data_IF_230313540043
#
_entry.id   IF_230313540043
#
_cell.length_a   1.000
_cell.length_b   1.000
_cell.length_c   1.000
_cell.angle_alpha   90.00
_cell.angle_beta   90.00
_cell.angle_gamma   90.00
#
_symmetry.space_group_name_H-M   'P 1'
#
loop_
_entity.id
_entity.type
_entity.pdbx_description
1 polymer ?
#
# COMPACT_ATOMS: atom_id res chain seq x y z
N UNK A 1 8.40 -26.26 23.96
CA UNK A 1 7.58 -26.14 22.30
C UNK A 1 7.28 -24.64 22.59
N UNK A 2 7.72 -23.86 21.42
CA UNK A 2 7.38 -22.70 21.07
C UNK A 2 5.96 -22.33 21.38
N UNK A 3 5.72 -21.20 21.75
CA UNK A 3 4.31 -20.70 22.32
C UNK A 3 4.01 -19.91 20.42
N UNK A 4 2.97 -20.50 20.03
CA UNK A 4 2.78 -20.61 19.03
C UNK A 4 1.80 -19.20 18.83
N UNK A 5 2.46 -18.30 18.17
CA UNK A 5 1.37 -16.89 18.52
C UNK A 5 -0.11 -16.74 18.08
N UNK A 6 -1.31 -16.27 18.45
CA UNK A 6 -2.38 -16.28 18.23
C UNK A 6 -2.66 -16.10 17.32
N UNK A 7 -3.74 -16.09 16.27
CA UNK A 7 -4.31 -15.11 15.47
C UNK A 7 -4.78 -14.10 15.61
N UNK A 8 -5.11 -13.58 17.01
CA UNK A 8 -4.81 -12.39 17.74
C UNK A 8 -3.94 -11.76 17.30
N UNK A 9 -2.87 -12.33 17.93
CA UNK A 9 -1.53 -11.57 18.12
C UNK A 9 -1.10 -11.27 16.74
N UNK A 10 -1.32 -12.26 15.51
CA UNK A 10 -0.98 -12.49 14.28
C UNK A 10 -1.68 -10.80 13.93
N UNK A 11 -3.08 -10.77 13.53
CA UNK A 11 -3.51 -9.76 13.52
C UNK A 11 -3.09 -8.15 13.92
N UNK A 12 -2.84 -8.14 15.11
CA UNK A 12 -2.43 -7.09 15.74
C UNK A 12 -0.93 -6.36 15.27
N UNK A 13 -0.56 -7.63 15.59
CA UNK A 13 1.11 -6.92 14.95
C UNK A 13 0.64 -6.44 13.61
N UNK A 14 -0.15 -7.41 12.40
CA UNK A 14 -0.24 -6.73 10.87
C UNK A 14 -0.74 -4.78 11.39
N UNK A 15 -1.70 -5.08 11.80
CA UNK A 15 -2.08 -3.65 11.80
C UNK A 15 -1.21 -2.86 12.51
N UNK A 16 -0.70 -2.92 13.57
CA UNK A 16 -0.13 -1.99 14.25
C UNK A 16 1.15 -1.70 12.81
N UNK A 17 2.27 -2.70 12.81
CA UNK A 17 2.88 -2.69 11.32
C UNK A 17 2.62 -1.81 10.32
N UNK A 18 1.26 -2.19 9.51
CA UNK A 18 0.92 -1.43 8.44
C UNK A 18 0.85 0.04 9.07
N UNK A 19 0.46 0.70 10.12
CA UNK A 19 0.01 1.68 10.69
C UNK A 19 1.50 2.38 10.94
N UNK A 20 2.26 1.91 11.48
CA UNK A 20 3.80 2.52 11.66
C UNK A 20 4.65 2.95 10.30
N UNK A 21 4.42 1.85 9.14
CA UNK A 21 4.93 1.98 8.27
C UNK A 21 4.42 3.13 7.33
N UNK A 22 2.78 3.25 7.12
CA UNK A 22 2.26 4.48 6.89
C UNK A 22 2.46 5.68 7.26
N UNK A 23 2.76 5.77 8.43
CA UNK A 23 3.11 7.08 9.53
C UNK A 23 4.32 7.45 9.11
N UNK A 24 5.06 6.51 8.69
CA UNK A 24 6.92 6.70 8.69
C UNK A 24 6.92 7.50 6.90
N UNK A 25 6.29 6.52 5.89
CA UNK A 25 6.15 7.18 4.67
C UNK A 25 5.40 8.19 4.59
N UNK A 26 4.69 8.61 5.11
CA UNK A 26 3.45 9.54 4.89
C UNK A 26 4.70 10.98 5.62
N UNK A 27 5.50 10.66 6.16
CA UNK A 27 6.30 11.80 7.08
C UNK A 27 7.28 11.95 5.93
N UNK A 28 7.51 10.93 5.14
CA UNK A 28 8.87 11.18 5.01
C UNK A 28 8.59 11.56 2.74
N UNK A 29 7.56 11.65 2.91
CA UNK A 29 6.91 11.91 1.83
C UNK A 29 6.27 13.20 1.97
N UNK A 30 6.06 13.92 3.06
CA UNK A 30 5.34 15.28 3.46
C UNK A 30 5.19 16.04 2.52
N UNK A 31 7.07 16.55 2.12
CA UNK A 31 7.46 17.59 0.66
C UNK A 31 6.93 17.42 -0.27
N UNK A 32 6.97 16.43 -1.06
CA UNK A 32 6.20 16.27 -2.31
C UNK A 32 5.20 16.80 -2.36
N UNK A 33 4.60 17.04 -3.73
CA UNK A 33 3.81 16.83 -5.06
C UNK A 33 3.59 15.03 -5.08
N UNK A 34 2.20 15.22 -6.13
CA UNK A 34 1.52 14.06 -6.44
C UNK A 34 0.95 13.09 -5.44
N UNK A 35 -0.10 12.46 -6.79
CA UNK A 35 -0.89 11.81 -5.69
C UNK A 35 -0.46 10.18 -5.03
N UNK A 36 -0.98 10.15 -4.02
CA UNK A 36 -0.97 9.14 -2.99
C UNK A 36 -2.16 7.66 -3.63
N UNK A 37 -1.57 6.25 -3.92
CA UNK A 37 -2.24 5.20 -3.95
C UNK A 37 -2.24 4.00 -3.29
N UNK A 38 -3.85 3.78 -2.98
CA UNK A 38 -4.09 3.29 -2.24
C UNK A 38 -4.67 1.83 -2.58
N UNK A 39 -3.63 0.42 -3.21
CA UNK A 39 -4.16 -0.73 -3.39
C UNK A 39 -4.75 -1.33 -2.96
N UNK A 40 -6.16 -1.90 -3.50
CA UNK A 40 -6.79 -2.59 -1.83
C UNK A 40 -7.12 -2.12 -1.29
N UNK A 41 -8.67 -1.65 -0.98
CA UNK A 41 -9.81 -0.93 0.08
C UNK A 41 -9.78 -1.71 1.06
N UNK A 42 -10.29 -3.15 0.67
CA UNK A 42 -11.25 -3.81 1.98
C UNK A 42 -11.57 -3.54 2.84
N UNK A 43 -11.65 -3.90 4.04
CA UNK A 43 -12.49 -2.57 4.90
C UNK A 43 -12.80 -1.19 4.95
N UNK A 44 -11.57 -0.36 4.61
CA UNK A 44 -10.92 0.54 4.16
C UNK A 44 -10.10 1.14 5.44
N UNK A 45 -9.81 0.75 6.22
CA UNK A 45 -8.93 1.03 7.56
C UNK A 45 -7.53 1.84 7.19
N UNK A 46 -7.05 1.53 6.24
CA UNK A 46 -5.36 1.99 5.74
C UNK A 46 -5.97 3.10 4.84
N UNK A 47 -7.08 2.97 4.09
CA UNK A 47 -7.53 3.94 3.64
C UNK A 47 -7.75 5.71 4.40
N UNK A 48 -8.91 4.81 5.00
CA UNK A 48 -9.05 5.81 6.48
C UNK A 48 -8.16 6.89 7.05
N UNK A 49 -6.92 5.73 7.46
CA UNK A 49 -6.00 6.50 7.76
C UNK A 49 -4.78 6.98 7.23
N UNK A 50 -4.71 6.84 5.80
CA UNK A 50 -3.80 7.60 5.04
C UNK A 50 -4.67 9.15 4.72
N UNK A 51 -6.24 9.11 4.83
CA UNK A 51 -6.91 10.78 5.14
C UNK A 51 -6.57 11.48 6.53
N UNK A 52 -6.32 10.62 7.08
CA UNK A 52 -5.64 11.24 8.40
C UNK A 52 -4.38 11.79 8.43
N UNK A 53 -3.55 11.21 7.83
CA UNK A 53 -2.36 11.38 8.18
C UNK A 53 -1.07 12.49 6.53
N UNK A 54 -2.19 12.19 5.59
CA UNK A 54 -2.06 12.84 4.28
C UNK A 54 -2.82 14.24 3.98
N UNK A 55 -1.79 15.13 3.93
CA UNK A 55 -2.41 16.62 3.83
C UNK A 55 -2.23 17.04 2.30
N UNK A 56 -2.98 18.21 1.54
CA UNK A 56 -2.46 18.78 0.71
C UNK A 56 -2.15 17.66 -0.76
N UNK A 57 -2.61 16.58 -0.67
CA UNK A 57 -2.50 15.33 -1.43
C UNK A 57 -3.82 14.50 -1.71
N UNK A 58 -4.05 14.50 -3.27
CA UNK A 58 -5.27 13.37 -3.83
C UNK A 58 -4.80 11.99 -3.51
N UNK A 59 -5.67 11.43 -2.59
CA UNK A 59 -5.78 9.97 -2.49
C UNK A 59 -6.53 9.49 -3.67
N UNK A 60 -5.80 8.17 -4.32
CA UNK A 60 -6.40 7.61 -5.23
C UNK A 60 -6.76 6.00 -4.73
N UNK A 61 -7.97 4.86 -4.94
CA UNK A 61 -8.74 4.18 -4.26
C UNK A 61 -8.11 2.66 -5.75
N UNK A 62 -7.51 1.91 -5.56
CA UNK A 62 -7.35 0.80 -6.63
C UNK A 62 -8.57 -0.25 -6.01
N UNK A 63 -9.40 -0.47 -6.48
CA UNK A 63 -10.40 -1.82 -6.04
C UNK A 63 -10.89 -2.43 -6.69
N UNK A 64 -11.23 -3.71 -7.17
CA UNK A 64 -12.01 -4.51 -7.40
C UNK A 64 -13.94 -4.21 -7.18
N UNK A 65 -14.00 -4.40 -6.12
CA UNK A 65 -15.50 -4.03 -5.76
C UNK A 65 -15.46 -3.28 -4.18
N UNK A 66 -16.26 -1.99 -3.91
CA UNK A 66 -15.83 -1.60 -2.65
C UNK A 66 -16.83 -2.21 -1.81
N UNK A 67 -15.97 -2.82 -1.00
CA UNK A 67 -16.96 -3.07 0.38
C UNK A 67 -16.67 -2.57 1.81
N UNK A 68 -16.34 -1.72 2.05
CA UNK A 68 -15.56 -0.97 3.25
C UNK A 68 -16.54 -0.52 4.13
N UNK A 69 -16.25 -0.06 4.84
CA UNK A 69 -17.29 0.54 6.33
C UNK A 69 -17.73 2.31 5.41
N UNK A 70 -18.85 2.44 5.26
CA UNK A 70 -19.30 3.55 5.02
C UNK A 70 -18.50 4.83 5.41
N UNK A 71 -17.92 4.65 6.82
CA UNK A 71 -16.86 5.57 7.61
C UNK A 71 -15.86 6.31 6.48
N UNK A 72 -15.39 5.11 5.85
CA UNK A 72 -14.17 4.57 5.49
C UNK A 72 -14.28 4.53 3.88
N UNK A 73 -15.62 4.86 2.88
CA UNK A 73 -15.26 4.72 1.67
C UNK A 73 -14.99 5.75 1.10
N UNK A 74 -14.20 5.61 0.10
CA UNK A 74 -13.38 7.01 -0.62
C UNK A 74 -14.74 7.22 -1.63
N UNK A 75 -14.76 8.89 -2.22
CA UNK A 75 -15.22 9.30 -3.37
C UNK A 75 -15.19 8.54 -4.82
N UNK A 76 -16.21 8.46 -5.17
CA UNK A 76 -16.86 7.61 -6.60
C UNK A 76 -15.48 8.31 -7.64
N UNK A 77 -15.36 9.51 -7.52
CA UNK A 77 -14.07 10.29 -8.56
C UNK A 77 -12.73 9.90 -8.20
N UNK A 78 -12.52 8.91 -7.03
CA UNK A 78 -11.03 8.75 -6.14
C UNK A 78 -11.10 7.45 -6.21
N UNK A 79 -11.93 6.81 -6.80
CA UNK A 79 -11.77 5.20 -6.61
C UNK A 79 -12.12 4.62 -9.10
N UNK A 80 -10.79 3.75 -8.34
CA UNK A 80 -10.76 3.48 -9.27
C UNK A 80 -10.78 1.64 -9.28
N UNK A 81 -12.19 1.57 -10.37
CA UNK A 81 -12.40 -0.07 -9.79
C UNK A 81 -11.64 -0.84 -11.58
N UNK A 82 -11.70 -2.05 -10.83
CA UNK A 82 -10.94 -2.79 -11.68
C UNK A 82 -10.27 -3.97 -11.16
N UNK A 83 -9.51 -4.92 -11.81
CA UNK A 83 -8.41 -5.81 -11.22
C UNK A 83 -7.24 -4.58 -11.73
N UNK A 84 -5.93 -4.98 -10.68
CA UNK A 84 -4.62 -4.13 -10.33
C UNK A 84 -3.90 -3.84 -11.52
N UNK A 85 -4.08 -5.43 -11.67
CA UNK A 85 -3.09 -5.63 -14.04
C UNK A 85 -3.46 -4.69 -14.56
N UNK A 86 -4.50 -4.59 -14.54
CA UNK A 86 -5.61 -3.47 -15.77
C UNK A 86 -5.09 -2.35 -15.41
N UNK A 87 -5.87 -1.72 -14.25
CA UNK A 87 -5.92 -0.82 -13.90
C UNK A 87 -4.44 0.29 -13.74
N UNK A 88 -3.70 -0.27 -12.86
CA UNK A 88 -2.39 0.28 -12.71
C UNK A 88 -1.61 0.60 -14.30
N UNK A 89 -1.64 0.04 -15.43
CA UNK A 89 -1.19 0.48 -17.05
C UNK A 89 -2.02 1.55 -17.20
N UNK A 90 -3.37 1.92 -16.81
CA UNK A 90 -4.08 2.51 -17.13
C UNK A 90 -3.43 4.05 -16.19
N UNK A 91 -3.40 3.70 -14.81
CA UNK A 91 -3.08 4.77 -14.16
C UNK A 91 -1.23 5.70 -14.78
N UNK A 92 -0.85 4.98 -15.01
CA UNK A 92 0.28 5.55 -15.72
C UNK A 92 0.21 6.34 -16.37
N UNK A 93 -0.55 5.37 -17.98
CA UNK A 93 -1.21 6.66 -19.07
C UNK A 93 -1.56 7.84 -18.27
N UNK A 94 -2.50 8.15 -17.37
CA UNK A 94 -3.60 9.12 -16.62
C UNK A 94 -2.04 9.94 -16.02
N UNK A 95 -1.26 9.71 -15.20
CA UNK A 95 -0.99 10.19 -13.86
C UNK A 95 0.78 10.51 -14.17
N UNK A 96 1.03 9.52 -15.03
CA UNK A 96 2.68 9.17 -15.03
C UNK A 96 3.45 8.51 -14.25
N UNK A 97 4.55 8.75 -14.11
CA UNK A 97 5.37 8.58 -12.72
C UNK A 97 5.35 9.04 -11.60
N UNK A 98 4.20 9.87 -11.16
CA UNK A 98 4.30 11.21 -10.27
C UNK A 98 3.58 10.72 -9.14
N UNK A 99 3.21 9.33 -8.44
CA UNK A 99 3.02 8.41 -7.32
C UNK A 99 3.89 9.34 -6.28
N UNK A 100 3.92 9.77 -5.03
CA UNK A 100 4.38 9.76 -3.99
C UNK A 100 4.00 8.81 -2.77
N UNK A 101 3.58 8.57 -2.75
CA UNK A 101 3.54 7.38 -2.12
C UNK A 101 2.33 5.85 -2.64
N UNK A 102 2.86 5.40 -2.44
CA UNK A 102 1.95 3.75 -2.65
C UNK A 102 1.57 3.14 -1.30
N UNK A 103 0.45 2.94 -0.58
CA UNK A 103 0.09 1.59 -0.03
C UNK A 103 -0.23 0.78 -0.53
N UNK A 104 -0.03 -1.00 -0.57
CA UNK A 104 -0.63 -1.91 -1.15
C UNK A 104 -0.79 -3.14 0.12
N UNK A 105 -2.04 -3.48 -0.11
CA UNK A 105 -2.54 -4.43 0.78
C UNK A 105 -3.25 -5.58 -0.33
N UNK A 106 -2.55 -6.11 -1.10
CA UNK A 106 -3.55 -7.11 -1.99
C UNK A 106 -3.44 -8.28 -1.90
N UNK A 107 -2.33 -8.72 -0.50
CA UNK A 107 -2.42 -10.26 -0.32
C UNK A 107 -4.07 -10.87 0.42
N UNK A 108 -4.05 -12.35 0.33
CA UNK A 108 -5.09 -12.88 1.11
C UNK A 108 -4.65 -13.91 2.46
N UNK A 109 -5.14 -14.89 2.14
CA UNK A 109 -4.69 -15.76 4.11
C UNK A 109 -3.93 -16.71 2.49
N UNK A 110 -3.10 -17.04 1.31
CA UNK A 110 -2.55 -17.99 1.06
C UNK A 110 -1.11 -17.41 0.78
N UNK A 111 0.09 -17.69 1.65
CA UNK A 111 1.09 -16.52 1.67
C UNK A 111 1.57 -17.23 -0.17
N UNK A 112 1.57 -18.14 -0.61
CA UNK A 112 2.21 -18.67 -1.75
C UNK A 112 1.44 -17.87 -3.09
N UNK A 113 0.30 -17.75 -2.97
CA UNK A 113 -0.28 -17.03 -3.64
C UNK A 113 -0.06 -15.41 -3.87
N UNK A 114 0.19 -14.96 -2.60
CA UNK A 114 0.60 -13.61 -2.12
C UNK A 114 1.71 -13.33 -2.96
N UNK A 115 2.74 -14.12 -2.64
CA UNK A 115 4.17 -13.78 -3.48
C UNK A 115 4.05 -14.33 -5.20
N UNK A 116 2.93 -15.53 -5.53
CA UNK A 116 3.25 -15.37 -7.03
C UNK A 116 2.23 -14.17 -7.42
N UNK A 117 1.33 -13.17 -7.00
CA UNK A 117 0.61 -11.71 -7.26
C UNK A 117 1.57 -10.91 -7.03
N UNK A 118 2.84 -11.00 -5.87
CA UNK A 118 3.36 -9.64 -5.94
C UNK A 118 4.80 -9.32 -6.53
N UNK A 119 4.79 -10.86 -7.76
CA UNK A 119 6.20 -10.73 -8.37
C UNK A 119 5.44 -10.32 -9.63
N UNK A 120 3.70 -10.73 -10.01
CA UNK A 120 3.24 -10.25 -11.02
C UNK A 120 3.05 -9.02 -10.94
N UNK A 121 2.62 -8.33 -10.00
CA UNK A 121 1.97 -6.67 -9.96
C UNK A 121 3.37 -6.06 -9.82
N UNK A 122 4.44 -6.23 -9.08
CA UNK A 122 5.44 -5.24 -8.91
C UNK A 122 5.90 -4.70 -10.11
N UNK A 123 5.87 -5.12 -11.44
CA UNK A 123 6.57 -4.16 -12.65
C UNK A 123 5.38 -3.26 -12.89
N UNK A 124 3.76 -3.14 -12.84
CA UNK A 124 2.77 -2.21 -12.95
C UNK A 124 3.37 -1.37 -11.73
N UNK A 125 3.57 -1.15 -10.69
CA UNK A 125 3.56 -0.46 -9.60
C UNK A 125 4.70 0.31 -9.52
N UNK A 126 6.33 -0.37 -10.02
CA UNK A 126 7.37 0.28 -9.51
C UNK A 126 7.35 1.65 -10.68
N UNK A 127 7.19 1.86 -12.11
CA UNK A 127 6.55 2.87 -12.81
C UNK A 127 5.95 4.04 -12.45
N UNK A 128 4.96 4.01 -11.83
CA UNK A 128 3.93 4.99 -11.39
C UNK A 128 4.77 5.55 -9.83
N UNK A 129 5.60 5.06 -9.27
CA UNK A 129 6.45 6.01 -8.32
C UNK A 129 6.99 7.33 -9.12
N UNK A 130 7.00 8.38 -8.41
CA UNK A 130 8.17 9.54 -8.49
C UNK A 130 9.57 9.06 -8.08
N UNK A 131 10.32 9.84 -8.17
CA UNK A 131 11.81 9.56 -7.61
C UNK A 131 11.59 10.14 -6.37
N UNK A 132 12.05 9.81 -5.44
CA UNK A 132 12.57 9.78 -4.01
C UNK A 132 10.74 9.24 -3.39
N UNK A 133 9.56 8.84 -4.23
CA UNK A 133 8.46 8.39 -3.65
C UNK A 133 8.48 6.96 -2.89
N UNK A 134 7.75 6.75 -2.10
CA UNK A 134 8.19 5.56 -1.56
C UNK A 134 6.30 4.51 -1.45
N UNK A 135 7.06 3.09 -1.04
CA UNK A 135 5.98 2.12 -1.21
C UNK A 135 6.06 1.46 -0.11
N UNK A 136 4.62 1.39 0.73
CA UNK A 136 4.46 0.43 1.68
C UNK A 136 3.50 -0.77 1.14
N UNK A 137 3.96 -2.08 1.58
CA UNK A 137 2.84 -3.20 1.41
C UNK A 137 3.12 -4.31 2.70
N UNK A 138 2.14 -4.95 2.76
CA UNK A 138 1.77 -5.62 3.56
C UNK A 138 2.42 -7.19 2.98
N UNK A 139 3.00 -7.19 2.08
CA UNK A 139 3.68 -8.37 1.94
C UNK A 139 4.63 -8.08 0.71
N UNK A 140 6.05 -8.85 0.87
CA UNK A 140 7.38 -8.54 0.04
C UNK A 140 7.07 -8.40 -1.67
N UNK A 141 7.14 -7.44 -1.79
CA UNK A 141 7.27 -7.02 -3.80
C UNK A 141 9.02 -7.04 -4.03
N UNK A 142 8.75 -7.24 -5.41
CA UNK A 142 9.91 -7.62 -5.99
C UNK A 142 10.12 -6.54 -7.54
N UNK A 143 10.91 -5.47 -6.75
CA UNK A 143 11.48 -4.01 -7.67
C UNK A 143 12.66 -4.55 -8.00
N UNK A 144 13.13 -4.03 -9.12
CA UNK A 144 14.10 -3.67 -9.98
C UNK A 144 15.13 -2.87 -9.43
N UNK A 145 14.27 -1.69 -9.41
CA UNK A 145 14.75 -0.04 -9.16
C UNK A 145 14.82 1.14 -7.79
N UNK A 146 13.85 -0.41 -7.37
CA UNK A 146 13.46 0.40 -6.04
C UNK A 146 13.91 -0.14 -4.41
N UNK A 147 14.72 0.21 -3.58
CA UNK A 147 15.23 0.24 -2.31
C UNK A 147 14.18 -0.16 -1.66
N UNK A 148 14.87 -1.47 -0.59
CA UNK A 148 13.70 -2.67 0.47
C UNK A 148 14.50 -1.32 1.96
N UNK A 149 13.80 -0.33 2.30
CA UNK A 149 13.90 0.07 3.75
C UNK A 149 14.20 -0.63 4.33
N UNK A 150 14.95 -0.17 5.87
CA UNK A 150 14.74 -0.82 7.32
C UNK A 150 13.33 -0.19 7.62
N UNK A 151 12.56 -1.45 8.25
CA UNK A 151 11.22 -0.73 8.78
C UNK A 151 11.08 0.16 10.23
N UNK A 152 10.28 0.45 10.50
CA UNK A 152 10.49 1.84 11.67
C UNK A 152 9.98 1.30 12.48
N UNK A 153 10.53 1.62 13.59
CA UNK A 153 10.00 1.46 15.50
C UNK A 153 7.94 1.48 15.23
N UNK A 154 8.35 0.47 16.26
CA UNK A 154 6.64 -0.06 16.18
C UNK A 154 6.07 -1.18 15.08
N UNK A 155 7.29 -1.67 14.03
CA UNK A 155 6.53 -2.23 12.71
C UNK A 155 7.46 -3.68 13.13
N UNK A 156 6.90 -4.75 12.54
CA UNK A 156 7.27 -6.23 13.25
C UNK A 156 7.79 -6.25 11.67
N UNK A 157 9.39 -7.07 11.67
CA UNK A 157 9.49 -7.58 10.81
C UNK A 157 8.92 -8.89 10.06
N UNK A 158 8.73 -8.73 8.63
CA UNK A 158 7.75 -9.54 7.72
C UNK A 158 6.24 -9.43 7.83
N UNK A 159 6.01 -8.04 8.62
CA UNK A 159 4.16 -8.12 8.56
C UNK A 159 4.59 -6.85 7.34
N UNK A 160 5.34 -5.72 7.19
CA UNK A 160 5.23 -4.67 6.19
C UNK A 160 6.71 -4.49 5.87
N UNK A 161 6.81 -3.81 4.55
CA UNK A 161 7.70 -3.83 3.51
C UNK A 161 7.73 -2.60 3.33
N UNK A 162 8.86 -1.72 3.51
CA UNK A 162 8.99 -0.44 3.29
C UNK A 162 9.88 -0.49 1.91
N UNK A 163 9.75 0.50 0.59
CA UNK A 163 10.38 0.59 -0.14
C UNK A 163 10.54 2.22 -1.09
N UNK A 164 11.40 2.34 -1.45
CA UNK A 164 12.34 3.73 -2.02
C UNK A 164 12.91 3.87 -3.58
N UNK A 165 12.09 4.85 -4.09
CA UNK A 165 12.55 5.04 -5.56
C UNK A 165 13.58 5.96 -5.79
#
# INVERSE_FOLDING_TARGET
>A
MGDAMSRLDIFIDRMTSQRACIDYAAKATAGMEGPVFELGLGNGRTFHHLCEVITGRDIYVFERAVASNPASTPQKERTILGDVVDTLPMALERFGATASLIDADLGGHNLQKNDEFARKVSPFIEPLLATGGMMVSSDRMYFKTLRELEIPAGAVAGRCFVYQK
#
